data_IF_506367484206
#
_entry.id   IF_506367484206
#
_cell.length_a   1.000
_cell.length_b   1.000
_cell.length_c   1.000
_cell.angle_alpha   90.00
_cell.angle_beta   90.00
_cell.angle_gamma   90.00
#
_symmetry.space_group_name_H-M   'P 1'
#
loop_
_entity.id
_entity.type
_entity.pdbx_description
1 polymer ?
#
# COMPACT_ATOMS: atom_id res chain seq x y z
N UNK A 1 26.73 -1.21 7.35
CA UNK A 1 25.34 -1.63 6.63
C UNK A 1 24.44 -0.95 6.48
N UNK A 2 23.85 -0.85 5.41
CA UNK A 2 22.48 0.51 5.36
C UNK A 2 21.46 -0.96 5.56
N UNK A 3 20.45 -0.67 6.10
CA UNK A 3 18.94 -1.15 5.92
C UNK A 3 18.76 -0.96 4.83
N UNK A 4 17.42 -1.59 4.03
CA UNK A 4 17.03 -0.86 2.73
C UNK A 4 15.23 -0.71 2.83
N UNK A 5 15.26 0.36 2.60
CA UNK A 5 13.49 0.63 2.96
C UNK A 5 13.03 -0.68 2.47
N UNK A 6 12.03 -0.74 3.46
CA UNK A 6 11.45 -2.45 2.80
C UNK A 6 8.80 -1.42 2.93
N UNK A 7 9.43 -1.74 1.76
CA UNK A 7 7.95 -1.36 1.05
C UNK A 7 7.16 -2.66 0.68
N UNK A 8 5.51 -2.52 1.37
CA UNK A 8 4.66 -3.45 0.95
C UNK A 8 3.89 -3.27 -0.15
N UNK A 9 3.89 -3.57 -1.39
CA UNK A 9 3.15 -3.61 -2.18
C UNK A 9 1.69 -4.21 -2.47
N UNK A 10 0.53 -3.27 -2.31
CA UNK A 10 -1.03 -4.00 -1.58
C UNK A 10 -2.02 -3.74 -3.00
N UNK A 11 -1.48 -4.67 -4.12
CA UNK A 11 -2.19 -4.94 -5.64
C UNK A 11 -2.37 -5.86 -5.38
N UNK A 12 -3.85 -6.74 -6.05
CA UNK A 12 -4.11 -8.00 -6.52
C UNK A 12 -3.69 -8.10 -7.90
N UNK A 13 -3.46 -6.95 -8.85
CA UNK A 13 -2.95 -7.50 -9.77
C UNK A 13 -1.33 -7.94 -10.20
N UNK A 14 -1.41 -9.39 -10.39
CA UNK A 14 -0.39 -9.43 -10.21
C UNK A 14 0.72 -8.60 -11.39
N UNK A 15 0.35 -8.62 -12.16
CA UNK A 15 1.44 -7.94 -13.45
C UNK A 15 1.64 -6.62 -12.65
N UNK A 16 1.13 -5.73 -12.50
CA UNK A 16 1.45 -4.43 -11.92
C UNK A 16 1.88 -4.64 -11.03
N UNK A 17 1.86 -5.54 -9.51
CA UNK A 17 2.63 -5.96 -8.85
C UNK A 17 4.02 -6.05 -8.95
N UNK A 18 4.28 -7.00 -9.38
CA UNK A 18 5.53 -7.45 -10.18
C UNK A 18 6.56 -6.12 -10.42
N UNK A 19 5.98 -5.65 -11.30
CA UNK A 19 6.44 -4.59 -12.28
C UNK A 19 6.80 -3.66 -10.99
N UNK A 20 6.21 -3.34 -10.19
CA UNK A 20 6.82 -2.12 -9.44
C UNK A 20 7.42 -2.40 -8.26
N UNK A 21 7.46 -4.19 -8.16
CA UNK A 21 8.25 -4.69 -6.97
C UNK A 21 9.59 -4.67 -7.98
N UNK A 22 9.79 -4.89 -8.84
CA UNK A 22 11.30 -4.65 -9.71
C UNK A 22 11.36 -3.47 -9.42
N UNK A 23 10.67 -2.44 -10.03
CA UNK A 23 11.41 -1.20 -10.10
C UNK A 23 11.86 -0.45 -8.88
N UNK A 24 11.07 -1.17 -7.71
CA UNK A 24 11.51 -0.41 -6.12
C UNK A 24 12.86 -1.56 -6.27
N UNK A 25 13.08 -2.60 -6.66
CA UNK A 25 13.79 -3.20 -5.65
C UNK A 25 15.17 -3.09 -6.97
N UNK A 26 15.14 -2.59 -8.22
CA UNK A 26 16.11 -1.53 -8.88
C UNK A 26 16.90 -0.37 -8.30
N UNK A 27 15.64 0.52 -7.70
CA UNK A 27 16.33 1.46 -6.86
C UNK A 27 16.67 1.07 -5.46
N UNK A 28 17.02 0.14 -5.35
CA UNK A 28 18.01 -0.17 -3.92
C UNK A 28 16.36 -0.63 -2.72
N UNK A 29 15.12 -0.61 -2.97
CA UNK A 29 13.88 -0.81 -2.04
C UNK A 29 14.10 -2.56 -1.68
N UNK A 30 13.43 -2.78 -0.65
CA UNK A 30 13.08 -4.49 -0.36
C UNK A 30 11.87 -4.02 -0.53
N UNK A 31 11.08 -4.76 -1.55
CA UNK A 31 9.56 -4.84 -1.92
C UNK A 31 9.23 -6.19 -1.71
N UNK A 32 7.94 -6.22 -0.79
CA UNK A 32 6.89 -7.33 -0.70
C UNK A 32 5.19 -7.12 -1.37
N UNK A 33 5.26 -8.16 -1.88
CA UNK A 33 3.27 -7.91 -2.18
C UNK A 33 2.51 -8.71 -1.81
N UNK A 34 1.32 -8.12 -1.31
CA UNK A 34 0.12 -8.70 -1.17
C UNK A 34 -0.85 -7.98 -1.83
N UNK A 35 -1.80 -9.07 -1.88
CA UNK A 35 -2.34 -9.10 -3.00
C UNK A 35 -4.26 -9.05 -2.31
N UNK A 36 -4.19 -9.18 -1.41
CA UNK A 36 -5.45 -9.31 -0.50
C UNK A 36 -5.51 -7.93 0.47
N UNK A 37 -6.86 -8.07 0.71
CA UNK A 37 -7.09 -6.96 1.43
C UNK A 37 -6.82 -7.00 2.99
N UNK A 38 -7.58 -7.52 3.09
CA UNK A 38 -7.29 -8.23 4.52
C UNK A 38 -5.89 -8.75 5.03
N UNK A 39 -5.29 -9.59 4.35
CA UNK A 39 -4.04 -10.16 4.91
C UNK A 39 -2.98 -8.69 4.55
N UNK A 40 -3.45 -7.93 3.71
CA UNK A 40 -2.46 -6.51 3.97
C UNK A 40 -2.44 -5.87 5.27
N UNK A 41 -3.76 -5.52 5.75
CA UNK A 41 -4.36 -5.16 6.84
C UNK A 41 -3.39 -5.74 7.98
N UNK A 42 -3.57 -7.19 8.28
CA UNK A 42 -3.24 -7.98 9.05
C UNK A 42 -1.28 -7.60 8.99
N UNK A 43 -0.98 -7.57 7.99
CA UNK A 43 0.47 -7.68 7.95
C UNK A 43 1.16 -6.03 8.38
N UNK A 44 0.35 -5.01 7.86
CA UNK A 44 0.88 -3.89 8.18
C UNK A 44 0.90 -3.72 9.73
N UNK A 45 -0.42 -4.18 10.21
CA UNK A 45 -0.04 -3.84 11.66
C UNK A 45 0.57 -4.78 12.55
N UNK A 46 1.36 -5.91 11.75
CA UNK A 46 2.28 -6.50 12.12
C UNK A 46 3.55 -7.03 12.17
N UNK A 47 3.79 -6.22 10.64
CA UNK A 47 5.35 -6.55 10.25
C UNK A 47 5.48 -4.93 10.28
N UNK A 48 6.83 -4.49 10.38
CA UNK A 48 7.17 -3.30 10.04
C UNK A 48 7.53 -3.08 8.61
N UNK A 49 6.91 -1.88 7.77
CA UNK A 49 7.05 -1.68 6.85
C UNK A 49 7.04 -0.04 7.08
N UNK A 50 8.30 0.40 6.13
CA UNK A 50 8.88 1.89 6.21
C UNK A 50 7.97 2.87 4.96
N UNK A 51 7.15 1.91 4.18
CA UNK A 51 6.21 2.64 2.99
C UNK A 51 5.39 1.66 2.37
N UNK A 52 3.82 1.85 2.85
CA UNK A 52 3.00 0.86 2.01
C UNK A 52 2.45 1.63 0.35
N UNK A 53 2.19 1.12 -0.79
CA UNK A 53 1.74 1.20 -1.92
C UNK A 53 0.77 0.28 -1.68
N UNK A 54 -0.78 1.22 -2.01
CA UNK A 54 -1.96 0.67 -1.83
C UNK A 54 -2.69 0.63 -2.63
N UNK A 55 -3.54 -0.49 -3.55
CA UNK A 55 -4.60 -0.49 -4.12
C UNK A 55 -6.07 0.25 -3.57
N UNK A 56 -6.84 0.98 -4.03
CA UNK A 56 -8.03 0.71 -3.49
C UNK A 56 -9.07 0.01 -3.96
N UNK A 57 -8.74 -0.88 -4.66
CA UNK A 57 -9.70 -2.14 -5.40
C UNK A 57 -9.46 -3.38 -5.02
N UNK A 58 -9.29 -3.61 -4.32
CA UNK A 58 -8.61 -4.71 -3.25
C UNK A 58 -9.55 -6.37 -2.77
N UNK A 59 -9.72 -7.35 -3.12
CA UNK A 59 -10.61 -8.36 -2.78
C UNK A 59 -9.72 -8.06 -0.97
N UNK A 60 -11.23 -8.73 -0.41
CA UNK A 60 -11.30 -8.69 0.89
C UNK A 60 -11.56 -7.24 1.51
N UNK A 61 -10.54 -6.53 2.08
CA UNK A 61 -10.87 -5.16 2.81
C UNK A 61 -10.54 -4.44 1.56
N UNK A 62 -11.18 -3.46 0.90
CA UNK A 62 -10.90 -2.05 0.58
C UNK A 62 -9.45 -1.16 0.54
N UNK A 63 -8.78 -0.62 -0.24
CA UNK A 63 -8.10 0.02 0.29
C UNK A 63 -8.61 1.64 1.09
N UNK A 64 -9.19 1.79 0.60
CA UNK A 64 -10.22 2.86 1.72
C UNK A 64 -10.33 2.42 3.08
N UNK A 65 -10.70 0.99 3.06
CA UNK A 65 -11.05 0.85 4.38
C UNK A 65 -9.69 0.48 5.28
N UNK A 66 -8.40 -0.04 4.41
CA UNK A 66 -7.02 -0.24 5.13
C UNK A 66 -6.87 0.57 5.41
N UNK A 67 -6.73 1.80 4.89
CA UNK A 67 -6.28 2.85 5.38
C UNK A 67 -6.56 3.74 6.33
N UNK A 68 -8.23 3.67 6.49
CA UNK A 68 -8.96 3.90 7.51
C UNK A 68 -7.91 3.37 8.88
N UNK A 69 -8.42 2.49 8.78
CA UNK A 69 -8.15 1.47 10.06
C UNK A 69 -6.64 1.69 10.62
N UNK A 70 -5.96 1.60 9.95
CA UNK A 70 -4.51 1.78 9.74
C UNK A 70 -3.88 2.85 10.46
N UNK A 71 -4.58 3.90 10.53
CA UNK A 71 -4.87 5.40 10.84
C UNK A 71 -4.97 5.12 12.09
N UNK A 72 -5.73 4.28 12.52
CA UNK A 72 -5.84 4.77 14.30
C UNK A 72 -4.92 3.80 15.33
N UNK A 73 -3.92 3.29 13.99
CA UNK A 73 -2.83 2.33 15.07
C UNK A 73 -1.07 2.81 14.33
N UNK A 74 -1.36 3.61 13.41
CA UNK A 74 0.29 3.50 12.66
C UNK A 74 0.00 4.89 12.16
N UNK A 75 0.97 5.58 12.11
CA UNK A 75 1.63 6.84 11.02
C UNK A 75 2.52 6.25 9.63
N UNK A 76 2.52 4.80 9.40
CA UNK A 76 3.10 4.67 8.44
C UNK A 76 2.56 5.11 7.58
N UNK A 77 3.55 5.77 6.24
CA UNK A 77 3.31 6.52 4.94
C UNK A 77 2.53 5.23 3.95
N UNK A 78 1.53 5.77 3.45
CA UNK A 78 0.86 5.04 2.36
C UNK A 78 0.74 5.75 1.45
N UNK A 79 0.44 5.28 0.23
CA UNK A 79 0.63 6.06 -0.82
C UNK A 79 -0.40 5.48 -1.80
N UNK A 80 -1.62 6.11 -2.75
CA UNK A 80 -2.81 5.37 -3.31
C UNK A 80 -2.66 4.88 -4.50
N UNK A 81 -2.68 4.03 -4.91
CA UNK A 81 -2.18 3.39 -6.21
C UNK A 81 -3.33 3.58 -7.21
N UNK A 82 -3.89 4.66 -7.30
CA UNK A 82 -5.37 3.89 -7.78
C UNK A 82 -5.27 4.15 -9.47
N UNK A 83 -5.50 3.44 -9.84
CA UNK A 83 -5.99 4.05 -11.55
C UNK A 83 -6.66 4.69 -11.69
N UNK A 84 -7.71 4.84 -11.05
CA UNK A 84 -9.14 5.54 -11.09
C UNK A 84 -8.61 6.91 -11.42
N UNK A 85 -9.41 7.27 -12.33
CA UNK A 85 -9.67 8.85 -12.05
C UNK A 85 -10.41 9.31 -11.43
N UNK A 86 -11.17 8.74 -10.97
CA UNK A 86 -11.92 9.57 -10.15
C UNK A 86 -11.50 10.41 -9.28
N UNK A 87 -11.74 11.84 -9.45
CA UNK A 87 -11.10 12.73 -8.55
C UNK A 87 -11.84 12.87 -7.18
N UNK A 88 -13.14 11.52 -6.93
CA UNK A 88 -13.37 11.64 -5.56
C UNK A 88 -12.81 10.31 -4.53
N UNK A 89 -12.00 10.06 -5.61
CA UNK A 89 -11.20 8.66 -4.85
C UNK A 89 -9.98 9.09 -3.99
N UNK A 90 -9.49 10.54 -4.91
CA UNK A 90 -8.34 10.72 -4.59
C UNK A 90 -8.97 12.00 -3.08
N UNK A 91 -9.87 12.41 -3.31
CA UNK A 91 -9.99 13.63 -2.26
C UNK A 91 -10.74 12.18 -0.57
N UNK A 92 -11.16 11.11 -1.14
CA UNK A 92 -11.45 10.17 0.07
C UNK A 92 -9.68 9.59 0.53
N UNK A 93 -9.23 9.19 -0.15
CA UNK A 93 -7.93 9.10 0.06
C UNK A 93 -7.32 10.04 1.21
N UNK A 94 -7.00 11.21 0.88
CA UNK A 94 -7.16 12.37 1.21
C UNK A 94 -7.28 12.57 2.84
N UNK A 95 -8.84 12.41 2.55
CA UNK A 95 -9.56 12.78 4.04
C UNK A 95 -9.38 11.36 4.75
N UNK A 96 -8.93 10.60 4.57
CA UNK A 96 -8.88 9.01 5.87
C UNK A 96 -7.55 9.37 6.26
N UNK A 97 -6.25 10.13 5.23
CA UNK A 97 -4.90 9.83 6.05
C UNK A 97 -4.12 9.34 5.18
N UNK A 98 -3.84 9.25 4.19
CA UNK A 98 -3.19 8.76 2.87
C UNK A 98 -2.35 9.86 2.50
N UNK A 99 -0.97 9.59 2.34
CA UNK A 99 0.09 10.45 2.57
C UNK A 99 -0.03 11.09 0.39
N UNK A 100 -0.83 10.21 -0.55
CA UNK A 100 -0.40 10.97 -1.39
C UNK A 100 -1.94 10.36 -2.39
#
# INVERSE_FOLDING_TARGET
MEEKTHVLIVEDETRIARFLQMELEHEGFTAEIEGNGTRAYERIIQENFDIILLDVMLPGMDGIEICRRVRTVSNVPIIMLTARDAVEDRVEGLDIGADD
#
